data_IF_453496522064
#
_entry.id   IF_453496522064
#
_cell.length_a   1.000
_cell.length_b   1.000
_cell.length_c   1.000
_cell.angle_alpha   90.00
_cell.angle_beta   90.00
_cell.angle_gamma   90.00
#
_symmetry.space_group_name_H-M   'P 1'
#
loop_
_entity.id
_entity.type
_entity.pdbx_description
1 polymer ?
#
# COMPACT_ATOMS: atom_id res chain seq x y z
N UNK A 1 5.84 -33.32 -9.39
CA UNK A 1 5.44 -32.12 -8.94
C UNK A 1 6.73 -31.12 -9.72
N UNK A 2 5.44 -30.09 -10.31
CA UNK A 2 7.02 -29.23 -10.62
C UNK A 2 7.27 -27.97 -9.50
N UNK A 3 8.12 -28.34 -8.71
CA UNK A 3 9.23 -27.33 -7.51
C UNK A 3 9.16 -25.85 -8.63
N UNK A 4 8.27 -24.73 -8.59
CA UNK A 4 8.44 -23.69 -9.68
C UNK A 4 8.98 -22.66 -8.33
N UNK A 5 10.35 -23.12 -8.05
CA UNK A 5 10.95 -21.97 -7.21
C UNK A 5 11.02 -20.10 -7.65
N UNK A 6 10.42 -19.58 -8.57
CA UNK A 6 10.65 -18.40 -9.27
C UNK A 6 9.54 -18.26 -9.36
N UNK A 7 9.66 -16.22 -9.29
CA UNK A 7 8.25 -15.77 -9.86
C UNK A 7 8.18 -15.63 -10.88
N UNK A 8 7.14 -16.33 -11.50
CA UNK A 8 6.55 -15.88 -13.08
C UNK A 8 5.96 -14.66 -13.54
N UNK A 9 6.84 -13.82 -14.68
CA UNK A 9 6.16 -12.88 -15.23
C UNK A 9 5.29 -12.89 -16.30
N UNK A 10 4.40 -12.69 -16.30
CA UNK A 10 3.00 -12.65 -17.37
C UNK A 10 2.76 -11.41 -18.03
N UNK A 11 3.10 -11.30 -19.46
CA UNK A 11 3.31 -10.46 -20.31
C UNK A 11 2.10 -10.61 -21.33
N UNK A 12 1.70 -9.41 -21.71
CA UNK A 12 1.10 -9.14 -23.07
C UNK A 12 1.94 -8.42 -24.05
N UNK A 13 2.03 -8.85 -25.05
CA UNK A 13 2.42 -7.89 -26.11
C UNK A 13 3.98 -6.79 -26.07
N UNK A 14 4.82 -7.85 -25.22
CA UNK A 14 5.87 -7.60 -24.08
C UNK A 14 5.86 -6.95 -23.30
N UNK A 15 5.07 -5.93 -22.43
CA UNK A 15 5.06 -5.41 -21.43
C UNK A 15 3.92 -6.22 -20.29
N UNK A 16 4.69 -6.64 -19.25
CA UNK A 16 4.42 -7.10 -18.00
C UNK A 16 2.86 -6.57 -17.28
N UNK A 17 2.05 -7.10 -17.18
CA UNK A 17 0.49 -7.69 -16.81
C UNK A 17 0.31 -7.98 -15.63
N UNK A 18 1.18 -9.46 -15.21
CA UNK A 18 0.62 -9.92 -14.03
C UNK A 18 1.87 -10.73 -13.67
N UNK A 19 2.17 -10.76 -11.84
CA UNK A 19 3.24 -11.56 -11.12
C UNK A 19 2.45 -13.03 -11.07
N UNK A 20 2.99 -13.72 -10.84
CA UNK A 20 2.39 -15.41 -10.68
C UNK A 20 3.74 -15.57 -9.14
N UNK A 21 3.24 -15.43 -8.15
CA UNK A 21 3.85 -15.69 -7.08
C UNK A 21 3.69 -16.57 -6.59
N UNK A 22 4.60 -17.82 -6.13
CA UNK A 22 4.49 -19.21 -5.66
C UNK A 22 3.94 -19.36 -4.58
N UNK A 23 3.39 -20.32 -3.71
CA UNK A 23 3.05 -19.80 -2.75
C UNK A 23 2.36 -21.54 -1.95
N UNK A 24 2.55 -22.13 -0.90
CA UNK A 24 2.54 -22.88 -0.22
C UNK A 24 1.07 -22.69 0.92
N UNK A 25 0.53 -23.89 1.75
CA UNK A 25 -0.65 -23.59 2.90
C UNK A 25 0.21 -23.13 3.63
N UNK A 26 1.37 -23.19 4.32
CA UNK A 26 1.69 -22.60 5.48
C UNK A 26 1.81 -21.24 5.10
N UNK A 27 1.92 -20.42 3.75
CA UNK A 27 2.49 -19.09 3.92
C UNK A 27 1.43 -18.23 3.12
N UNK A 28 0.54 -18.96 2.80
CA UNK A 28 -0.47 -17.88 1.61
C UNK A 28 -0.76 -17.23 2.48
N UNK A 29 -1.54 -16.82 3.56
CA UNK A 29 -1.69 -15.64 4.52
C UNK A 29 -0.63 -14.38 4.51
N UNK A 30 0.16 -14.98 4.78
CA UNK A 30 1.40 -14.27 5.52
C UNK A 30 1.90 -13.44 3.87
N UNK A 31 1.76 -14.58 2.64
CA UNK A 31 1.81 -14.07 1.43
C UNK A 31 1.26 -12.96 1.04
N UNK A 32 -0.16 -12.67 1.17
CA UNK A 32 -1.36 -12.27 0.93
C UNK A 32 -1.26 -11.11 1.39
N UNK A 33 -0.95 -11.16 2.52
CA UNK A 33 -0.81 -9.81 4.01
C UNK A 33 0.76 -8.89 3.35
N UNK A 34 1.45 -9.60 2.87
CA UNK A 34 2.54 -8.98 2.32
C UNK A 34 2.39 -8.40 1.56
N UNK A 35 1.61 -8.87 -0.15
CA UNK A 35 1.35 -8.19 -1.30
C UNK A 35 0.51 -6.70 -0.92
N UNK A 36 -0.14 -7.03 -0.01
CA UNK A 36 -1.58 -6.27 0.25
C UNK A 36 -0.57 -4.94 0.60
N UNK A 37 0.40 -4.97 1.90
CA UNK A 37 1.09 -4.03 2.40
C UNK A 37 1.79 -3.34 1.23
N UNK A 38 2.45 -4.16 0.63
CA UNK A 38 3.67 -3.70 -0.52
C UNK A 38 2.33 -2.74 -1.77
N UNK A 39 1.82 -3.31 -1.63
CA UNK A 39 0.62 -2.06 -2.95
C UNK A 39 -0.31 -1.12 -1.85
N UNK A 40 -0.52 -1.28 -0.61
CA UNK A 40 -0.74 -0.32 0.24
C UNK A 40 0.59 1.28 0.04
N UNK A 41 1.68 0.63 0.49
CA UNK A 41 2.47 1.39 0.47
C UNK A 41 3.48 2.40 -0.38
N UNK A 42 2.92 1.89 -1.81
CA UNK A 42 2.70 1.91 -2.94
C UNK A 42 1.55 2.87 -2.91
N UNK A 43 0.76 2.87 -3.00
CA UNK A 43 -0.47 4.01 -2.59
C UNK A 43 -0.03 5.27 -2.03
N UNK A 44 -0.07 4.82 -0.92
CA UNK A 44 0.65 5.91 0.09
C UNK A 44 2.33 7.01 -0.64
N UNK A 45 2.89 6.27 -1.27
CA UNK A 45 3.91 7.18 -1.78
C UNK A 45 3.42 7.75 -2.77
N UNK A 46 2.37 7.53 -3.58
CA UNK A 46 1.75 8.28 -4.90
C UNK A 46 0.91 9.59 -4.17
N UNK A 47 0.14 9.09 -2.91
CA UNK A 47 -0.56 10.10 -2.14
C UNK A 47 0.68 11.27 -1.67
N UNK A 48 1.79 10.94 -0.96
CA UNK A 48 2.33 11.73 -0.73
C UNK A 48 3.28 12.83 -1.41
N UNK A 49 3.54 12.13 -2.76
CA UNK A 49 4.37 12.79 -3.82
C UNK A 49 3.18 13.99 -4.11
N UNK A 50 2.04 13.53 -4.25
CA UNK A 50 1.15 14.38 -4.82
C UNK A 50 0.58 15.21 -3.46
N UNK A 51 0.75 15.29 -2.36
CA UNK A 51 0.88 15.89 -1.75
C UNK A 51 1.84 16.90 -1.39
N UNK A 52 2.96 16.94 -1.79
CA UNK A 52 4.20 17.71 -1.86
C UNK A 52 3.86 18.67 -3.32
N UNK A 53 3.13 17.73 -4.41
CA UNK A 53 3.38 18.68 -5.86
C UNK A 53 1.90 20.13 -5.01
N UNK A 54 1.28 19.51 -4.22
CA UNK A 54 0.06 20.59 -3.78
C UNK A 54 0.55 21.57 -2.54
N UNK A 55 1.63 21.45 -2.17
CA UNK A 55 2.15 22.11 -0.62
C UNK A 55 1.49 21.79 0.33
N UNK A 56 0.74 20.62 0.18
CA UNK A 56 0.00 20.21 1.06
C UNK A 56 0.61 19.50 2.34
N UNK A 57 2.26 18.71 2.15
CA UNK A 57 2.92 18.29 3.33
C UNK A 57 3.74 18.98 4.62
N UNK A 58 3.31 20.68 4.39
CA UNK A 58 3.41 22.07 5.17
C UNK A 58 2.19 21.81 6.70
N UNK A 59 1.68 20.37 7.22
CA UNK A 59 0.78 20.91 7.91
C UNK A 59 1.93 20.87 9.22
N UNK A 60 1.18 21.68 9.89
CA UNK A 60 2.04 22.07 11.55
C UNK A 60 1.52 21.08 12.60
N UNK A 61 2.49 20.84 13.06
CA UNK A 61 1.76 19.81 14.51
C UNK A 61 0.42 20.24 15.33
N UNK A 62 0.71 21.88 15.65
CA UNK A 62 -0.71 22.35 16.06
C UNK A 62 -2.27 22.19 14.69
N UNK A 63 -1.90 22.31 13.66
CA UNK A 63 -3.12 22.07 12.83
C UNK A 63 -3.51 20.28 12.80
N UNK A 64 -2.55 19.57 12.90
CA UNK A 64 -2.31 18.06 13.43
C UNK A 64 -3.69 17.60 14.48
N UNK A 65 -2.96 18.59 15.86
CA UNK A 65 -3.35 18.12 17.18
C UNK A 65 -5.09 19.07 17.07
N UNK A 66 -4.95 20.22 16.43
CA UNK A 66 -6.30 20.42 16.20
C UNK A 66 -7.71 20.01 15.85
N UNK A 67 -7.24 19.31 14.62
CA UNK A 67 -7.66 18.00 14.10
C UNK A 67 -8.23 17.02 14.66
N UNK A 68 -7.69 16.63 15.07
CA UNK A 68 -7.30 14.97 16.14
C UNK A 68 -8.66 15.32 17.46
N UNK A 69 -8.67 16.94 18.21
CA UNK A 69 -9.50 16.86 18.88
C UNK A 69 -10.75 17.39 18.60
N UNK A 70 -10.92 17.84 17.04
CA UNK A 70 -11.79 18.22 16.68
C UNK A 70 -13.00 16.78 16.31
N UNK A 71 -12.01 16.13 15.69
CA UNK A 71 -12.54 14.42 15.23
C UNK A 71 -13.18 13.43 16.71
N UNK A 72 -12.46 13.77 18.00
CA UNK A 72 -12.95 13.42 18.79
C UNK A 72 -13.84 13.98 19.43
N UNK A 73 -14.04 15.07 19.31
CA UNK A 73 -15.31 15.83 20.30
C UNK A 73 -16.69 15.65 19.30
N UNK A 74 -16.74 15.31 17.85
CA UNK A 74 -17.62 14.81 17.16
C UNK A 74 -18.46 13.33 17.61
N UNK A 75 -17.15 12.81 17.65
CA UNK A 75 -17.26 11.03 18.20
C UNK A 75 -17.40 10.60 19.34
N UNK A 76 -17.91 12.12 20.31
CA UNK A 76 -18.02 11.76 21.94
C UNK A 76 -19.63 12.72 21.80
N UNK A 77 -20.50 13.37 20.89
CA UNK A 77 -21.46 13.74 20.80
C UNK A 77 -22.48 12.39 20.06
#
# INVERSE_FOLDING_TARGET
QLKVDKDIIITSNGKPIAILYPVEQDNLESSLITLRRARALLAMEDIQKEAVNKGLDKTTEEEIEKEIKAMRLERSR
#
